data_IF_752592739959
#
_entry.id   IF_752592739959
#
_cell.length_a   1.000
_cell.length_b   1.000
_cell.length_c   1.000
_cell.angle_alpha   90.00
_cell.angle_beta   90.00
_cell.angle_gamma   90.00
#
_symmetry.space_group_name_H-M   'P 1'
#
loop_
_entity.id
_entity.type
_entity.pdbx_description
1 polymer ?
#
# COMPACT_ATOMS: atom_id res chain seq x y z
N UNK A 1 11.77 17.32 7.62
CA UNK A 1 11.66 16.65 6.69
C UNK A 1 12.21 17.08 5.40
N UNK A 2 13.43 17.81 4.53
CA UNK A 2 13.73 18.22 3.54
C UNK A 2 12.70 18.07 2.28
N UNK A 3 12.18 18.90 1.59
CA UNK A 3 11.10 18.90 0.73
C UNK A 3 11.00 18.22 -0.60
N UNK A 4 12.16 18.22 -0.89
CA UNK A 4 12.91 17.10 -1.92
C UNK A 4 13.01 15.52 -1.38
N UNK A 5 13.07 14.97 -0.62
CA UNK A 5 12.61 13.55 0.20
C UNK A 5 11.30 13.26 0.07
N UNK A 6 10.29 14.52 0.08
CA UNK A 6 9.02 14.04 0.26
C UNK A 6 8.13 14.02 -1.15
N UNK A 7 8.67 14.81 -2.19
CA UNK A 7 8.70 14.54 -3.40
C UNK A 7 9.19 13.31 -3.82
N UNK A 8 10.63 12.75 -3.55
CA UNK A 8 11.21 11.79 -4.44
C UNK A 8 10.33 10.64 -3.72
N UNK A 9 9.75 10.45 -2.61
CA UNK A 9 8.69 9.41 -2.73
C UNK A 9 7.76 9.02 -3.03
N UNK A 10 6.29 10.56 -3.48
CA UNK A 10 5.74 10.40 -3.95
C UNK A 10 6.26 10.31 -5.72
N UNK A 11 7.37 10.32 -6.12
CA UNK A 11 7.83 10.79 -7.58
C UNK A 11 8.11 8.75 -7.82
N UNK A 12 8.53 8.21 -6.78
CA UNK A 12 8.70 7.05 -6.41
C UNK A 12 7.39 6.02 -6.78
N UNK A 13 6.62 6.55 -5.93
CA UNK A 13 5.12 5.40 -5.64
C UNK A 13 4.87 5.69 -7.34
N UNK A 14 4.68 6.93 -7.85
CA UNK A 14 4.26 7.28 -9.44
C UNK A 14 4.68 6.97 -10.13
N UNK A 15 6.00 6.40 -10.27
CA UNK A 15 6.54 5.87 -11.23
C UNK A 15 6.72 4.20 -11.51
N UNK A 16 6.52 3.84 -10.28
CA UNK A 16 6.35 2.26 -9.96
C UNK A 16 4.54 2.07 -10.44
N UNK A 17 4.09 2.89 -10.10
CA UNK A 17 2.64 2.94 -10.60
C UNK A 17 1.97 2.66 -11.90
N UNK A 18 3.45 3.96 -12.74
CA UNK A 18 3.15 3.70 -13.97
C UNK A 18 4.01 3.07 -15.17
N UNK A 19 5.08 2.04 -14.29
CA UNK A 19 5.21 1.02 -14.90
C UNK A 19 4.73 0.10 -14.73
N UNK A 20 4.09 -0.23 -13.96
CA UNK A 20 3.21 -1.87 -14.03
C UNK A 20 1.87 -1.27 -14.88
N UNK A 21 1.15 -0.19 -15.02
CA UNK A 21 0.14 0.20 -15.85
C UNK A 21 0.42 -0.53 -17.10
N UNK A 22 1.57 0.26 -17.36
CA UNK A 22 2.48 0.30 -18.81
C UNK A 22 2.75 -1.15 -19.39
N UNK A 23 3.10 -2.10 -18.31
CA UNK A 23 3.25 -3.38 -18.05
C UNK A 23 2.13 -4.26 -18.65
N UNK A 24 0.82 -3.98 -18.03
CA UNK A 24 -0.36 -4.25 -18.46
C UNK A 24 -1.16 -3.68 -20.18
N UNK A 25 -0.96 -2.99 -19.98
CA UNK A 25 -0.88 -2.21 -21.52
C UNK A 25 0.19 -3.67 -22.55
N UNK A 26 0.97 -3.39 -22.67
CA UNK A 26 2.02 -4.10 -23.69
C UNK A 26 1.54 -5.71 -23.12
N UNK A 27 1.37 -6.29 -22.21
CA UNK A 27 0.91 -7.42 -21.98
C UNK A 27 -0.33 -7.90 -22.71
N UNK A 28 -0.93 -6.86 -22.66
CA UNK A 28 -2.75 -7.29 -23.49
C UNK A 28 -2.87 -6.34 -24.78
N UNK A 29 -2.11 -5.85 -25.64
CA UNK A 29 -1.65 -5.29 -26.82
C UNK A 29 -2.69 -6.03 -28.09
N UNK A 30 -3.46 -7.08 -28.19
CA UNK A 30 -4.29 -7.86 -28.83
C UNK A 30 -5.84 -7.13 -28.68
N UNK A 31 -5.82 -6.62 -27.07
CA UNK A 31 -7.66 -6.01 -26.77
C UNK A 31 -7.27 -4.59 -26.22
N UNK A 32 -7.67 -3.74 -27.30
CA UNK A 32 -8.24 -2.47 -27.72
C UNK A 32 -8.90 -1.54 -26.13
N UNK A 33 -9.59 -2.65 -26.07
CA UNK A 33 -10.82 -2.02 -24.77
C UNK A 33 -9.82 -1.73 -23.36
N UNK A 34 -8.80 -3.13 -23.40
CA UNK A 34 -8.18 -3.06 -22.32
C UNK A 34 -7.34 -1.75 -22.38
N UNK A 35 -6.59 -1.54 -23.53
CA UNK A 35 -5.70 -0.65 -23.98
C UNK A 35 -5.91 0.99 -23.93
N UNK A 36 -7.50 1.07 -23.73
CA UNK A 36 -8.42 2.74 -23.92
C UNK A 36 -8.29 2.83 -22.27
N UNK A 37 -8.75 1.63 -21.72
CA UNK A 37 -9.21 1.58 -20.26
C UNK A 37 -7.78 2.14 -19.34
N UNK A 38 -7.02 1.23 -19.43
CA UNK A 38 -5.67 1.36 -19.20
C UNK A 38 -4.99 3.05 -19.43
N UNK A 39 -5.01 2.93 -20.42
CA UNK A 39 -4.45 4.90 -20.74
C UNK A 39 -5.21 5.46 -20.36
N UNK A 40 -6.36 5.63 -19.94
CA UNK A 40 -7.35 6.62 -19.65
C UNK A 40 -6.89 6.37 -18.27
N UNK A 41 -6.76 5.44 -16.99
CA UNK A 41 -5.94 5.58 -15.42
C UNK A 41 -4.99 6.18 -15.94
N UNK A 42 -3.51 6.12 -16.77
CA UNK A 42 -2.62 6.29 -16.83
C UNK A 42 -2.75 7.97 -16.58
N UNK A 43 -3.77 8.49 -17.81
CA UNK A 43 -3.95 10.02 -18.03
C UNK A 43 -4.18 10.88 -16.32
N UNK A 44 -4.80 9.96 -15.77
CA UNK A 44 -5.65 10.35 -14.45
C UNK A 44 -4.51 10.24 -13.18
N UNK A 45 -4.00 9.70 -13.49
CA UNK A 45 -2.93 8.90 -12.26
C UNK A 45 -2.06 10.15 -12.98
N UNK A 46 -1.48 10.85 -14.16
CA UNK A 46 -0.78 12.08 -14.29
C UNK A 46 -1.22 13.47 -13.68
N UNK A 47 -2.50 13.35 -14.36
CA UNK A 47 -2.99 14.39 -13.71
C UNK A 47 -3.40 14.68 -12.40
N UNK A 48 -3.42 13.39 -11.42
CA UNK A 48 -3.39 13.74 -10.40
C UNK A 48 -2.41 13.96 -9.40
N UNK A 49 -0.91 13.13 -10.27
CA UNK A 49 0.50 13.67 -9.75
C UNK A 49 0.77 14.90 -10.19
N UNK A 50 0.47 15.81 -11.32
CA UNK A 50 0.55 17.64 -11.82
C UNK A 50 -0.35 17.89 -10.18
N UNK A 51 -1.07 17.57 -9.84
CA UNK A 51 -2.47 18.48 -9.22
C UNK A 51 -1.94 18.53 -7.43
N UNK A 52 -1.01 17.02 -7.10
CA UNK A 52 -0.36 16.65 -5.99
C UNK A 52 0.73 17.73 -5.54
N UNK A 53 1.85 17.91 -6.88
CA UNK A 53 2.80 18.46 -6.78
C UNK A 53 2.30 20.40 -6.31
N UNK A 54 1.28 20.73 -6.93
CA UNK A 54 0.35 22.48 -6.46
C UNK A 54 0.19 22.12 -4.92
N UNK A 55 -0.36 21.03 -4.46
CA UNK A 55 -0.91 21.15 -3.13
C UNK A 55 0.32 20.78 -2.08
N UNK A 56 1.19 20.19 -2.71
CA UNK A 56 1.75 19.51 -1.55
C UNK A 56 2.91 20.60 -0.46
N UNK A 57 2.19 21.94 -0.86
CA UNK A 57 3.02 23.31 0.01
C UNK A 57 2.59 23.27 1.65
N UNK A 58 1.71 22.94 2.35
CA UNK A 58 1.33 23.11 3.48
C UNK A 58 1.36 22.33 4.51
N UNK A 59 1.75 22.52 5.91
CA UNK A 59 2.41 22.27 7.02
C UNK A 59 1.82 21.02 7.55
N UNK A 60 2.80 20.17 9.07
CA UNK A 60 2.70 19.72 10.08
C UNK A 60 2.31 18.13 9.87
N UNK A 61 4.28 18.00 9.84
CA UNK A 61 4.72 16.94 10.08
C UNK A 61 4.27 16.27 11.29
N UNK A 62 3.15 15.30 11.35
CA UNK A 62 2.78 14.20 12.23
C UNK A 62 3.17 13.06 12.07
N UNK A 63 4.11 12.83 12.20
CA UNK A 63 4.63 11.24 12.16
C UNK A 63 3.50 10.32 12.25
N UNK A 64 3.48 9.11 11.98
CA UNK A 64 2.90 7.70 12.66
C UNK A 64 3.66 7.31 13.35
N UNK A 65 3.37 7.02 14.87
CA UNK A 65 4.46 6.30 16.34
C UNK A 65 4.86 4.74 15.29
N UNK A 66 6.02 5.16 15.47
CA UNK A 66 6.86 3.32 15.13
C UNK A 66 5.72 2.78 15.68
N UNK A 67 5.05 2.32 16.56
CA UNK A 67 4.10 1.26 17.56
C UNK A 67 2.73 1.01 16.42
N UNK A 68 3.01 2.03 15.40
CA UNK A 68 1.58 1.75 14.83
C UNK A 68 2.01 0.73 13.70
N UNK A 69 3.33 0.61 13.06
CA UNK A 69 3.58 0.22 12.08
C UNK A 69 4.00 -1.30 12.36
N UNK A 70 4.26 -1.25 13.87
CA UNK A 70 4.39 -2.76 14.42
C UNK A 70 3.09 -3.82 13.88
N UNK A 71 1.58 -2.89 13.29
CA UNK A 71 0.55 -4.03 13.35
C UNK A 71 -0.02 -4.16 12.06
N UNK A 72 1.45 -3.85 11.17
CA UNK A 72 1.05 -4.17 9.61
C UNK A 72 1.61 -5.75 8.97
N UNK A 73 2.52 -6.15 10.01
CA UNK A 73 3.06 -7.31 9.67
C UNK A 73 1.39 -8.28 9.78
N UNK A 74 0.84 -8.13 11.44
CA UNK A 74 -0.42 -8.64 12.11
C UNK A 74 -1.79 -8.55 10.73
N UNK A 75 -2.51 -7.41 10.20
CA UNK A 75 -2.89 -7.14 8.87
C UNK A 75 -2.43 -8.41 7.51
N UNK A 76 -1.23 -8.26 7.44
CA UNK A 76 -0.86 -8.83 6.20
C UNK A 76 -0.82 -10.50 6.56
N UNK A 77 -0.43 -10.92 7.67
CA UNK A 77 -0.55 -12.33 7.91
C UNK A 77 -1.81 -13.03 7.93
N UNK A 78 -2.80 -12.09 8.33
CA UNK A 78 -4.41 -12.52 8.50
C UNK A 78 -4.89 -12.24 7.08
N UNK A 79 -4.45 -11.25 6.50
CA UNK A 79 -5.37 -11.48 5.47
C UNK A 79 -4.56 -12.78 4.25
N UNK A 80 -3.19 -13.04 3.96
CA UNK A 80 -2.84 -13.51 3.72
C UNK A 80 -3.18 -15.56 4.33
N UNK A 81 -3.61 -15.33 5.26
CA UNK A 81 -4.02 -16.68 5.94
C UNK A 81 -5.94 -16.81 5.23
N UNK A 82 -6.76 -15.62 5.41
CA UNK A 82 -7.92 -15.47 4.90
C UNK A 82 -8.35 -15.67 3.40
N UNK A 83 -6.84 -15.63 2.35
CA UNK A 83 -6.85 -15.44 1.36
C UNK A 83 -6.94 -16.34 0.58
N UNK A 84 -5.59 -17.06 1.40
CA UNK A 84 -4.91 -18.70 0.84
C UNK A 84 -5.13 -19.79 1.35
N UNK A 85 -5.49 -19.53 2.64
CA UNK A 85 -5.83 -20.92 3.59
C UNK A 85 -7.09 -21.08 3.80
N UNK A 86 -7.73 -20.19 4.32
CA UNK A 86 -9.33 -20.24 4.02
C UNK A 86 -10.24 -20.10 2.65
N UNK A 87 -9.63 -19.91 1.76
CA UNK A 87 -9.79 -19.76 0.21
C UNK A 87 -11.13 -18.68 0.00
N UNK A 88 -11.05 -17.57 0.93
CA UNK A 88 -12.25 -16.33 1.27
C UNK A 88 -11.81 -15.77 -0.36
N UNK A 89 -10.79 -15.78 -0.95
CA UNK A 89 -10.44 -14.87 -2.40
C UNK A 89 -9.80 -14.02 -1.46
N UNK A 90 -8.65 -12.39 -2.16
CA UNK A 90 -8.07 -11.71 -1.71
C UNK A 90 -8.71 -10.88 -0.77
N UNK A 91 -9.89 -10.27 -2.03
CA UNK A 91 -11.29 -9.07 -1.60
C UNK A 91 -11.52 -9.51 -0.16
N UNK A 92 -12.38 -10.06 0.03
CA UNK A 92 -12.73 -10.58 1.21
C UNK A 92 -12.22 -10.65 2.16
N UNK A 93 -11.11 -11.73 1.70
CA UNK A 93 -9.81 -12.06 3.26
C UNK A 93 -9.51 -10.52 3.59
N UNK A 94 -9.29 -9.56 2.62
CA UNK A 94 -8.74 -8.01 3.24
C UNK A 94 -9.62 -7.31 3.89
N UNK A 95 -10.98 -7.23 3.22
CA UNK A 95 -12.22 -6.55 3.70
C UNK A 95 -12.60 -7.15 5.40
N UNK A 96 -12.68 -8.35 5.64
CA UNK A 96 -13.09 -8.92 7.12
C UNK A 96 -11.93 -8.42 7.89
N UNK A 97 -10.44 -8.50 7.55
CA UNK A 97 -9.51 -7.75 8.54
C UNK A 97 -9.97 -6.56 8.50
N UNK A 98 -9.79 -5.86 7.21
CA UNK A 98 -10.42 -4.46 7.81
C UNK A 98 -11.52 -3.78 8.64
N UNK A 99 -12.27 -4.68 8.75
CA UNK A 99 -13.98 -4.54 9.38
C UNK A 99 -13.61 -5.10 10.91
N UNK A 100 -12.66 -6.33 11.15
CA UNK A 100 -12.69 -6.15 12.74
C UNK A 100 -11.44 -5.32 12.82
N UNK A 101 -10.62 -4.80 12.09
CA UNK A 101 -9.82 -3.74 12.78
C UNK A 101 -10.66 -2.41 13.38
N UNK A 102 -11.53 -2.07 12.30
CA UNK A 102 -12.32 -0.99 12.70
C UNK A 102 -12.98 -0.99 13.57
N UNK A 103 -13.34 -2.07 14.83
CA UNK A 103 -13.62 -2.43 15.81
C UNK A 103 -12.66 -1.79 17.32
N UNK A 104 -11.72 -1.89 16.44
CA UNK A 104 -10.24 -2.03 17.70
C UNK A 104 -10.72 -0.31 18.46
N UNK A 105 -10.65 0.89 17.86
CA UNK A 105 -10.88 1.88 18.32
C UNK A 105 -11.99 2.44 19.43
N UNK A 106 -12.74 1.30 19.58
CA UNK A 106 -13.82 1.07 20.55
C UNK A 106 -13.81 0.74 21.63
N UNK A 107 -12.74 0.02 21.92
CA UNK A 107 -11.86 -0.26 23.32
C UNK A 107 -11.24 0.65 24.27
N UNK A 108 -10.88 1.62 23.47
CA UNK A 108 -11.00 3.22 24.50
C UNK A 108 -10.68 4.07 23.14
N UNK A 109 -11.79 4.68 23.56
CA UNK A 109 -12.37 6.18 22.06
C UNK A 109 -11.23 6.99 22.65
N UNK A 110 -10.63 7.30 23.67
CA UNK A 110 -9.75 8.66 23.98
C UNK A 110 -8.23 8.25 23.40
N UNK A 111 -8.16 7.01 23.36
CA UNK A 111 -6.63 6.94 23.08
C UNK A 111 -6.38 6.87 21.41
N UNK A 112 -5.48 8.17 21.43
CA UNK A 112 -4.86 8.46 19.71
C UNK A 112 -4.26 7.65 19.35
N UNK A 113 -3.64 6.35 20.28
CA UNK A 113 -3.25 4.94 19.46
C UNK A 113 -3.71 4.46 18.79
N UNK A 114 -5.16 3.41 19.81
CA UNK A 114 -5.79 2.85 19.03
C UNK A 114 -6.82 3.42 17.88
N UNK A 115 -6.74 4.52 18.08
CA UNK A 115 -7.64 5.44 16.31
C UNK A 115 -6.74 5.29 15.23
N UNK A 116 -4.99 5.13 15.48
CA UNK A 116 -4.10 4.60 13.97
C UNK A 116 -4.21 3.38 13.66
N UNK A 117 -4.37 2.58 14.41
CA UNK A 117 -4.60 0.66 14.44
C UNK A 117 -5.07 0.17 13.35
N UNK A 118 -6.43 0.65 13.05
CA UNK A 118 -6.72 0.31 11.45
C UNK A 118 -6.76 0.88 10.42
N UNK A 119 -5.32 2.01 10.94
CA UNK A 119 -4.76 2.17 9.38
C UNK A 119 -3.92 1.44 9.18
N UNK A 120 -2.61 0.66 10.06
CA UNK A 120 -2.06 -0.11 10.44
C UNK A 120 -2.11 -1.22 9.36
N UNK A 121 -3.34 -1.66 10.14
CA UNK A 121 -3.59 -3.10 10.04
C UNK A 121 -4.60 -3.33 8.59
N UNK A 122 -5.30 -2.15 8.12
CA UNK A 122 -5.49 -2.56 7.19
C UNK A 122 -4.44 -2.26 6.12
N UNK A 123 -3.58 -1.35 6.21
CA UNK A 123 -2.40 -1.21 5.24
C UNK A 123 -1.83 -2.55 5.10
N UNK A 124 -1.81 -3.48 6.05
CA UNK A 124 -0.97 -4.73 5.57
C UNK A 124 -1.75 -5.59 5.20
N UNK A 125 -3.42 -5.46 5.37
CA UNK A 125 -4.39 -6.14 5.00
C UNK A 125 -4.13 -6.33 2.88
N UNK A 126 -3.70 -5.29 2.50
CA UNK A 126 -3.32 -5.38 0.70
C UNK A 126 -1.84 -6.10 0.49
N UNK A 127 -1.34 -5.99 1.17
CA UNK A 127 -0.36 -7.22 1.62
C UNK A 127 -0.35 -8.78 1.24
N UNK A 128 -1.69 -9.38 2.02
CA UNK A 128 -2.20 -10.41 1.93
C UNK A 128 -2.95 -10.74 0.95
N UNK A 129 -3.51 -9.65 -0.16
CA UNK A 129 -3.83 -10.10 -1.38
C UNK A 129 -2.71 -10.36 -2.39
N UNK A 130 -1.52 -10.00 -2.15
CA UNK A 130 -0.58 -10.74 -3.51
C UNK A 130 -1.12 -12.25 -3.56
N UNK A 131 -0.82 -12.64 -4.95
CA UNK A 131 -1.12 -13.72 -5.08
C UNK A 131 -0.04 -14.62 -5.22
N UNK A 132 -0.22 -15.98 -4.98
CA UNK A 132 1.28 -16.67 -4.76
C UNK A 132 2.46 -17.19 -5.65
N UNK A 133 2.11 -16.35 -7.20
CA UNK A 133 3.06 -16.82 -7.99
C UNK A 133 4.26 -15.53 -7.56
N UNK A 134 3.79 -14.39 -6.53
CA UNK A 134 4.42 -13.33 -6.39
C UNK A 134 5.27 -13.60 -4.77
N UNK A 135 4.10 -13.59 -4.19
CA UNK A 135 4.31 -13.58 -2.71
C UNK A 135 4.16 -15.36 -2.49
N UNK A 136 5.11 -15.64 -2.79
CA UNK A 136 5.42 -17.44 -1.84
C UNK A 136 5.80 -17.89 -0.50
N UNK A 137 5.04 -17.50 -0.07
CA UNK A 137 5.04 -18.13 1.79
C UNK A 137 4.98 -17.00 2.38
N UNK A 138 4.46 -17.14 3.86
CA UNK A 138 4.52 -16.43 4.69
C UNK A 138 5.95 -15.50 5.04
N UNK A 139 7.07 -15.55 4.85
CA UNK A 139 8.23 -14.78 4.59
C UNK A 139 8.61 -13.98 3.67
N UNK A 140 7.91 -14.16 2.40
CA UNK A 140 7.65 -12.69 1.55
C UNK A 140 6.65 -11.86 2.21
N UNK A 141 5.72 -12.52 3.08
CA UNK A 141 4.42 -11.64 3.55
C UNK A 141 5.23 -10.98 4.20
N UNK A 142 5.72 -11.32 5.52
CA UNK A 142 6.67 -10.50 6.25
C UNK A 142 7.46 -9.58 5.76
N UNK A 143 8.46 -10.14 5.14
CA UNK A 143 10.07 -8.53 4.28
C UNK A 143 8.65 -7.75 3.70
N UNK A 144 7.75 -8.02 2.95
CA UNK A 144 7.20 -6.77 2.49
C UNK A 144 6.33 -5.90 3.36
N UNK A 145 5.45 -6.63 4.30
CA UNK A 145 5.05 -6.19 5.70
C UNK A 145 6.01 -4.98 6.18
N UNK A 146 7.27 -5.48 6.34
CA UNK A 146 8.55 -4.61 6.93
C UNK A 146 8.75 -3.65 6.45
N UNK A 147 8.64 -3.65 4.70
CA UNK A 147 9.05 -2.03 3.86
C UNK A 147 7.83 -1.41 3.90
N UNK A 148 6.75 -2.32 3.55
CA UNK A 148 5.60 -1.33 3.71
C UNK A 148 5.14 -0.46 5.43
N UNK A 149 5.67 -1.04 6.57
CA UNK A 149 5.80 0.29 7.83
C UNK A 149 6.60 0.43 8.12
N UNK A 150 7.93 0.79 7.20
CA UNK A 150 8.60 1.88 7.29
C UNK A 150 7.69 2.85 5.83
N UNK A 151 7.63 2.60 5.11
CA UNK A 151 6.64 3.21 3.72
C UNK A 151 6.07 3.96 4.94
N UNK A 152 4.89 3.27 5.68
CA UNK A 152 3.38 4.04 6.74
C UNK A 152 4.02 4.91 7.27
N UNK A 153 5.20 4.70 8.34
CA UNK A 153 5.89 5.81 8.84
C UNK A 153 6.01 7.19 8.29
N UNK A 154 6.77 6.88 7.16
CA UNK A 154 7.06 8.22 6.38
C UNK A 154 5.68 9.02 5.59
N UNK A 155 5.04 7.84 5.11
CA UNK A 155 3.73 8.27 4.48
C UNK A 155 2.90 9.26 5.40
N UNK A 156 2.69 9.51 6.58
CA UNK A 156 1.85 10.58 7.40
C UNK A 156 2.53 11.38 7.41
N UNK A 157 3.89 12.17 6.70
CA UNK A 157 3.75 13.38 6.75
C UNK A 157 4.00 14.08 5.16
N UNK A 158 3.57 12.95 3.95
CA UNK A 158 3.92 13.13 3.08
C UNK A 158 2.05 13.11 2.14
N UNK A 159 1.44 11.66 2.35
CA UNK A 159 0.05 11.82 1.82
C UNK A 159 -0.93 12.20 3.11
N UNK A 160 -0.57 13.06 3.72
CA UNK A 160 -1.87 13.83 4.34
C UNK A 160 -3.32 14.05 3.94
N UNK A 161 -4.31 13.56 4.23
CA UNK A 161 -5.66 13.94 2.91
C UNK A 161 -5.90 12.70 1.44
N UNK A 162 -4.75 12.33 1.35
CA UNK A 162 -4.72 11.33 0.25
C UNK A 162 -5.56 10.03 0.87
N UNK A 163 -6.84 10.02 -0.45
CA UNK A 163 -7.04 8.52 -0.31
C UNK A 163 -6.06 7.75 -1.14
N UNK A 164 -6.45 6.28 -0.90
CA UNK A 164 -5.79 5.65 -1.40
C UNK A 164 -4.24 5.03 -1.05
N UNK A 165 -3.49 5.89 -0.36
CA UNK A 165 -2.27 5.75 -0.03
C UNK A 165 -1.89 4.35 0.75
N UNK A 166 -2.63 3.92 1.27
CA UNK A 166 -2.26 2.41 1.69
C UNK A 166 -1.94 1.20 1.07
N UNK A 167 -2.73 1.43 0.19
CA UNK A 167 -2.43 0.41 -0.92
C UNK A 167 -1.18 0.69 -1.51
N UNK A 168 -0.93 1.77 -2.31
CA UNK A 168 0.11 2.15 -2.78
C UNK A 168 1.34 1.81 -2.19
N UNK A 169 1.31 2.00 -0.51
CA UNK A 169 2.80 1.60 0.08
C UNK A 169 2.56 0.51 0.04
N UNK A 170 1.76 -0.68 0.28
CA UNK A 170 1.76 -2.29 0.38
C UNK A 170 2.24 -2.45 -0.95
N UNK A 171 1.84 -1.95 -1.84
CA UNK A 171 2.19 -2.21 -3.34
C UNK A 171 3.86 -2.11 -3.89
N UNK A 172 4.26 -0.94 -3.11
CA UNK A 172 5.64 -0.67 -3.01
C UNK A 172 6.42 -1.34 -2.28
N UNK A 173 5.84 -1.80 -1.30
CA UNK A 173 6.80 -2.85 0.10
C UNK A 173 6.97 -4.17 -0.58
N UNK A 174 5.71 -4.80 -1.66
CA UNK A 174 5.53 -6.13 -2.81
C UNK A 174 6.62 -5.75 -3.32
N UNK A 175 7.07 -4.78 -4.18
CA UNK A 175 7.40 -4.73 -5.32
C UNK A 175 9.16 -4.34 -4.94
N UNK A 176 9.23 -3.67 -3.79
CA UNK A 176 10.36 -4.27 -3.09
C UNK A 176 10.68 -5.09 -2.92
N UNK A 177 10.35 -5.92 -2.22
CA UNK A 177 10.81 -7.48 -1.76
C UNK A 177 10.54 -7.97 -2.84
N UNK A 178 9.53 -8.01 -3.44
CA UNK A 178 10.04 -8.93 -5.12
C UNK A 178 11.22 -8.67 -5.83
N UNK A 179 11.62 -7.46 -5.72
CA UNK A 179 13.13 -7.27 -6.14
C UNK A 179 14.17 -7.36 -5.40
N UNK A 180 14.17 -7.90 -4.09
CA UNK A 180 15.16 -8.38 -3.41
C UNK A 180 15.32 -9.28 -3.59
N UNK A 181 13.93 -10.58 -3.41
CA UNK A 181 14.13 -11.75 -3.96
C UNK A 181 14.73 -11.92 -5.16
N UNK A 182 14.37 -11.41 -5.96
CA UNK A 182 14.66 -11.50 -7.52
C UNK A 182 16.11 -11.48 -7.36
N UNK A 183 17.24 -10.35 -6.60
CA UNK A 183 18.30 -10.32 -6.61
C UNK A 183 19.54 -11.43 -6.26
N UNK A 184 18.56 -12.00 -5.30
CA UNK A 184 18.98 -12.89 -4.20
C UNK A 184 19.28 -14.54 -4.82
N UNK A 185 18.33 -14.55 -5.92
CA UNK A 185 17.99 -15.88 -6.39
C UNK A 185 18.89 -15.85 -7.91
#
# INVERSE_FOLDING_TARGET
MKQYLRYSIVLLLVVVLLLFLLMIVKENTQDYTVIIFFASIIILVLYAFLKLRKVLHHEKTEFESYKLAVFVPVGALSSYFLNHEAGLGPVFGAAIVGLLASFIPNLNKKSAYLQGLPTAIYCGAFIGMSHLKIADGYAFVLTASFFTGIFLMVSKSVLQGVGGKLGALAFLGVVVTYFLLMLIR
#
